data_IF_122719386283
#
_entry.id   IF_122719386283
#
_cell.length_a   1.000
_cell.length_b   1.000
_cell.length_c   1.000
_cell.angle_alpha   90.00
_cell.angle_beta   90.00
_cell.angle_gamma   90.00
#
_symmetry.space_group_name_H-M   'P 1'
#
loop_
_entity.id
_entity.type
_entity.pdbx_description
1 polymer ?
#
# COMPACT_ATOMS: atom_id res chain seq x y z
N UNK A 1 19.90 4.22 -2.79
CA UNK A 1 20.19 5.27 -1.42
C UNK A 1 18.28 4.90 -1.03
N UNK A 2 17.52 5.34 -1.75
CA UNK A 2 15.95 5.83 -1.40
C UNK A 2 15.36 4.03 -1.75
N UNK A 3 16.14 3.15 -2.08
CA UNK A 3 15.53 2.01 -2.21
C UNK A 3 16.18 0.88 -1.02
N UNK A 4 17.33 1.24 -0.01
CA UNK A 4 18.10 0.41 0.74
C UNK A 4 17.48 1.38 1.77
N UNK A 5 16.53 0.37 3.01
CA UNK A 5 16.13 1.27 4.16
C UNK A 5 16.81 1.28 5.26
N UNK A 6 17.88 0.85 5.30
CA UNK A 6 19.02 0.49 6.16
C UNK A 6 19.78 1.92 6.36
N UNK A 7 20.14 1.83 5.44
CA UNK A 7 20.63 2.91 4.36
C UNK A 7 20.16 4.24 4.72
N UNK A 8 18.82 4.22 4.47
CA UNK A 8 18.20 5.40 4.18
C UNK A 8 18.06 5.99 6.06
N UNK A 9 17.16 4.85 6.74
CA UNK A 9 18.05 5.21 8.13
C UNK A 9 18.91 6.12 8.74
N UNK A 10 20.03 5.49 8.25
CA UNK A 10 21.53 5.41 8.96
C UNK A 10 21.54 7.19 8.43
N UNK A 11 21.72 7.17 6.98
CA UNK A 11 22.07 8.34 6.60
C UNK A 11 20.73 9.72 7.20
N UNK A 12 19.54 9.31 7.86
CA UNK A 12 18.75 10.17 8.25
C UNK A 12 19.68 10.86 9.42
N UNK A 13 20.16 10.08 10.04
CA UNK A 13 20.68 10.07 11.44
C UNK A 13 22.66 10.87 11.47
N UNK A 14 22.84 10.38 10.45
CA UNK A 14 24.46 11.21 9.87
C UNK A 14 23.69 12.51 9.52
N UNK A 15 22.86 12.74 8.53
CA UNK A 15 22.69 14.51 8.17
C UNK A 15 21.91 15.14 9.19
N UNK A 16 21.68 14.68 10.16
CA UNK A 16 21.08 15.28 10.98
C UNK A 16 19.65 15.57 10.99
N UNK A 17 18.93 15.19 10.38
CA UNK A 17 17.61 15.68 9.25
C UNK A 17 16.57 15.59 10.63
N UNK A 18 16.39 16.98 10.54
CA UNK A 18 14.68 17.25 11.63
C UNK A 18 13.87 17.60 11.11
N UNK A 19 13.34 17.05 10.11
CA UNK A 19 11.96 17.20 9.56
C UNK A 19 11.80 16.08 8.30
N UNK A 20 11.10 15.01 8.37
CA UNK A 20 11.09 14.25 7.59
C UNK A 20 9.10 13.99 7.33
N UNK A 21 9.31 13.80 5.88
CA UNK A 21 7.74 13.63 5.38
C UNK A 21 7.65 12.21 4.93
N UNK A 22 6.74 10.90 5.17
CA UNK A 22 6.61 10.23 4.13
C UNK A 22 5.48 9.67 4.75
N UNK A 23 4.89 8.30 4.02
CA UNK A 23 3.75 7.34 4.23
C UNK A 23 3.49 6.47 5.88
N UNK A 24 2.68 6.09 6.62
CA UNK A 24 2.51 5.63 7.78
C UNK A 24 3.61 4.04 7.40
N UNK A 25 3.51 3.20 6.41
CA UNK A 25 4.26 2.04 6.08
C UNK A 25 5.56 2.15 6.12
N UNK A 26 6.21 3.35 5.77
CA UNK A 26 7.99 3.29 5.72
C UNK A 26 7.87 3.47 7.50
N UNK A 27 7.70 4.29 8.07
CA UNK A 27 7.61 4.55 9.49
C UNK A 27 7.34 3.51 10.63
N UNK A 28 6.74 2.41 10.13
CA UNK A 28 6.60 0.94 10.44
C UNK A 28 7.42 0.27 9.90
N UNK A 29 8.54 0.47 8.97
CA UNK A 29 9.23 -0.34 8.87
C UNK A 29 10.66 0.43 9.55
N UNK A 30 11.09 1.27 9.77
CA UNK A 30 11.49 1.81 10.46
C UNK A 30 11.62 1.44 12.13
N UNK A 31 10.16 1.45 12.55
CA UNK A 31 9.52 0.71 14.18
C UNK A 31 10.63 -0.71 14.23
N UNK A 32 9.97 -1.54 13.19
CA UNK A 32 10.30 -2.86 12.84
C UNK A 32 11.79 -3.10 12.77
N UNK A 33 12.72 -2.28 12.35
CA UNK A 33 14.12 -2.39 11.71
C UNK A 33 14.83 -1.59 13.37
N UNK A 34 14.06 -0.78 13.95
CA UNK A 34 14.55 -0.28 15.12
C UNK A 34 14.69 -0.78 16.32
N UNK A 35 13.66 -2.25 16.61
CA UNK A 35 13.39 -3.10 17.50
C UNK A 35 14.49 -3.84 17.89
N UNK A 36 15.58 -3.71 16.31
CA UNK A 36 16.55 -4.33 16.81
C UNK A 36 18.06 -4.04 17.06
N UNK A 37 18.08 -2.37 16.95
CA UNK A 37 18.93 -1.84 16.81
C UNK A 37 19.43 -1.18 18.61
N UNK A 38 20.51 -1.72 18.43
CA UNK A 38 21.27 -0.65 19.98
C UNK A 38 21.70 0.48 20.21
N UNK A 39 20.69 1.09 20.93
CA UNK A 39 20.57 2.72 20.67
C UNK A 39 19.62 3.22 19.76
N UNK A 40 19.39 2.63 19.10
CA UNK A 40 18.13 3.33 18.07
C UNK A 40 17.85 4.80 18.34
N UNK A 41 17.34 5.25 19.30
CA UNK A 41 17.09 6.74 20.21
C UNK A 41 18.65 7.69 19.73
N UNK A 42 19.63 7.11 19.44
CA UNK A 42 20.59 8.32 19.31
C UNK A 42 20.87 8.40 17.82
N UNK A 43 20.14 6.77 16.99
CA UNK A 43 20.15 7.57 15.43
C UNK A 43 19.16 8.41 14.89
N UNK A 44 17.80 8.95 15.68
CA UNK A 44 17.52 9.70 15.16
C UNK A 44 17.28 10.71 16.37
N UNK A 45 18.08 11.06 16.70
CA UNK A 45 17.69 12.18 18.43
C UNK A 45 17.55 13.75 17.35
N UNK A 46 17.81 14.03 16.18
CA UNK A 46 17.45 15.23 15.98
C UNK A 46 16.34 15.65 15.28
N UNK A 47 15.42 14.58 14.98
CA UNK A 47 14.18 14.47 14.08
C UNK A 47 13.15 15.34 14.79
N UNK A 48 12.79 15.99 14.75
CA UNK A 48 11.69 16.62 15.57
C UNK A 48 10.41 16.54 15.22
N UNK A 49 10.16 16.95 13.92
CA UNK A 49 9.15 16.63 13.13
C UNK A 49 9.00 15.89 12.53
N UNK A 50 7.87 14.43 12.30
CA UNK A 50 7.41 13.25 11.55
C UNK A 50 6.01 13.55 10.67
N UNK A 51 6.15 14.57 9.82
CA UNK A 51 4.96 14.14 8.61
C UNK A 51 4.45 13.18 8.10
N UNK A 52 3.66 12.68 8.71
CA UNK A 52 2.67 11.20 7.96
C UNK A 52 1.38 11.51 7.22
N UNK A 53 1.42 10.89 6.10
CA UNK A 53 0.29 10.80 5.14
C UNK A 53 0.01 9.80 4.68
N UNK A 54 -1.63 9.97 3.65
CA UNK A 54 -1.55 9.60 2.53
C UNK A 54 -2.05 7.60 2.53
N UNK A 55 -1.88 7.63 4.24
CA UNK A 55 -2.26 6.16 4.45
C UNK A 55 -3.04 6.12 6.39
N UNK A 56 -3.61 5.21 6.77
CA UNK A 56 -4.37 5.04 7.91
C UNK A 56 -3.01 5.02 8.89
N UNK A 57 -3.16 5.69 9.95
CA UNK A 57 -1.92 6.26 11.43
C UNK A 57 -2.52 5.76 12.74
N UNK A 58 -2.21 5.02 13.27
CA UNK A 58 -2.73 4.47 14.55
C UNK A 58 -1.90 5.04 16.12
N UNK A 59 -2.31 5.41 16.99
CA UNK A 59 -1.72 5.53 18.18
C UNK A 59 -0.66 5.15 18.12
N UNK A 60 -0.83 4.00 18.70
CA UNK A 60 -0.24 2.91 19.36
C UNK A 60 1.69 2.65 18.33
N UNK A 61 1.55 2.95 17.13
CA UNK A 61 2.53 3.09 16.33
C UNK A 61 3.53 4.11 16.86
N UNK A 62 2.75 5.47 16.96
CA UNK A 62 3.53 6.40 17.47
C UNK A 62 3.80 6.40 19.02
N UNK A 63 3.58 5.85 19.84
CA UNK A 63 3.35 5.22 20.99
C UNK A 63 4.98 4.43 21.36
N UNK A 64 4.92 3.53 20.30
CA UNK A 64 5.67 2.25 20.00
C UNK A 64 7.26 3.36 19.36
N UNK A 65 7.02 4.04 18.19
CA UNK A 65 8.13 5.06 18.05
C UNK A 65 9.07 6.09 18.68
N UNK A 66 8.39 6.51 20.25
CA UNK A 66 8.10 7.23 21.39
C UNK A 66 9.74 5.76 22.10
N UNK A 67 8.66 4.70 21.73
CA UNK A 67 9.97 3.52 23.01
C UNK A 67 11.18 3.60 22.31
N UNK A 68 10.57 3.30 20.86
CA UNK A 68 12.17 2.82 20.35
C UNK A 68 13.21 4.15 19.66
N UNK A 69 12.91 5.29 19.69
CA UNK A 69 13.68 6.32 18.73
C UNK A 69 13.64 7.56 19.93
N UNK A 70 13.03 7.61 20.69
CA UNK A 70 12.83 8.50 21.85
C UNK A 70 11.42 9.69 21.71
N UNK A 71 11.37 10.68 22.31
CA UNK A 71 10.19 11.19 23.07
C UNK A 71 10.28 12.08 22.03
N UNK A 72 11.70 12.99 21.52
CA UNK A 72 12.01 13.93 21.07
C UNK A 72 10.73 14.74 19.61
N UNK A 73 10.33 13.79 18.43
CA UNK A 73 9.97 13.73 17.73
C UNK A 73 8.08 13.91 17.78
N UNK A 74 8.00 15.22 17.39
CA UNK A 74 6.48 15.49 17.57
C UNK A 74 5.89 15.02 16.07
N UNK A 75 4.58 14.61 15.64
CA UNK A 75 3.64 14.45 15.00
C UNK A 75 3.10 15.06 14.34
N UNK A 76 3.21 15.16 13.17
CA UNK A 76 1.93 15.44 12.17
C UNK A 76 1.08 14.75 11.33
N UNK A 77 -0.17 14.07 11.33
CA UNK A 77 -0.66 13.64 10.48
C UNK A 77 -1.45 14.55 9.80
N UNK A 78 -1.06 14.17 7.85
CA UNK A 78 -1.62 14.91 6.90
C UNK A 78 -2.79 14.11 6.05
N UNK A 79 -3.49 14.77 5.84
CA UNK A 79 -4.88 14.18 4.69
C UNK A 79 -5.23 15.61 3.60
N UNK A 80 -5.50 14.91 2.56
CA UNK A 80 -5.97 15.24 1.07
C UNK A 80 -5.83 14.58 0.50
N UNK A 81 -5.96 15.00 -1.29
CA UNK A 81 -5.64 14.39 -2.10
C UNK A 81 -5.06 15.09 -3.16
N UNK A 82 -5.07 14.74 -4.50
CA UNK A 82 -4.33 15.12 -5.64
C UNK A 82 -5.40 15.94 -6.21
N UNK A 83 -6.45 15.60 -6.42
CA UNK A 83 -7.71 16.70 -6.60
C UNK A 83 -8.26 17.68 -6.05
N UNK A 84 -7.52 18.10 -4.59
CA UNK A 84 -7.77 18.88 -3.97
C UNK A 84 -5.69 19.65 -3.64
N UNK A 85 -5.41 19.93 -4.48
CA UNK A 85 -3.66 19.92 -4.72
C UNK A 85 -2.97 19.85 -2.94
N UNK A 86 -3.28 18.51 -2.89
CA UNK A 86 -2.16 17.68 -1.93
C UNK A 86 -3.12 17.80 -0.36
N UNK A 87 -2.49 18.97 0.64
CA UNK A 87 -2.65 18.65 1.50
C UNK A 87 -3.92 19.22 2.06
N UNK A 88 -5.34 18.98 2.81
CA UNK A 88 -6.07 20.03 3.26
C UNK A 88 -6.60 19.85 4.74
N UNK A 89 -6.07 18.85 5.33
CA UNK A 89 -6.09 18.56 7.02
C UNK A 89 -4.91 18.03 7.46
N UNK A 90 -4.87 18.44 8.52
CA UNK A 90 -3.80 18.15 9.45
C UNK A 90 -3.96 17.96 10.83
N UNK A 91 -3.72 17.17 11.87
CA UNK A 91 -3.51 16.79 12.58
C UNK A 91 -2.32 16.73 13.60
N UNK A 92 -1.86 17.53 14.51
CA UNK A 92 -0.81 18.07 15.64
C UNK A 92 -0.40 16.54 16.48
N UNK A 93 0.59 16.01 16.93
CA UNK A 93 0.41 15.02 17.94
C UNK A 93 1.59 15.46 18.41
N UNK A 94 1.91 16.13 19.29
CA UNK A 94 3.17 16.41 20.43
C UNK A 94 3.06 15.26 20.96
N UNK A 95 1.99 14.53 21.79
CA UNK A 95 2.05 13.50 22.60
C UNK A 95 1.10 12.53 22.32
N UNK A 96 1.87 11.24 21.64
CA UNK A 96 0.86 10.18 21.34
C UNK A 96 -0.21 9.95 22.89
N UNK A 97 0.52 9.55 23.86
CA UNK A 97 -0.41 9.74 25.16
C UNK A 97 -1.46 10.59 25.48
N UNK A 98 -1.95 11.66 24.70
CA UNK A 98 -3.24 12.48 25.23
C UNK A 98 -4.31 12.00 23.93
N UNK A 99 -3.75 11.15 23.06
CA UNK A 99 -4.83 10.56 22.25
C UNK A 99 -5.67 10.13 22.63
N UNK A 100 -7.01 10.30 22.75
CA UNK A 100 -8.20 9.22 22.89
C UNK A 100 -8.60 8.14 22.34
N UNK A 101 -7.85 8.06 21.08
CA UNK A 101 -8.66 7.22 20.12
C UNK A 101 -7.65 6.30 19.34
N UNK A 102 -7.58 5.02 18.75
CA UNK A 102 -6.93 4.30 18.50
C UNK A 102 -6.64 4.92 17.05
N UNK A 103 -7.46 5.11 16.11
CA UNK A 103 -6.68 6.23 14.77
C UNK A 103 -6.26 7.55 15.07
N UNK A 104 -5.56 7.63 14.69
CA UNK A 104 -4.76 9.25 14.90
C UNK A 104 -6.09 10.10 13.77
N UNK A 105 -7.06 10.99 14.25
CA UNK A 105 -7.45 11.96 13.24
C UNK A 105 -6.84 12.91 12.11
N UNK A 106 -7.57 12.66 10.91
CA UNK A 106 -7.39 13.44 9.47
C UNK A 106 -6.89 14.85 10.10
N UNK A 107 -8.00 15.21 11.37
CA UNK A 107 -7.29 16.51 12.08
C UNK A 107 -8.52 17.90 11.78
N UNK A 108 -7.73 18.82 12.00
CA UNK A 108 -8.91 20.21 11.44
C UNK A 108 -8.07 20.53 9.65
N UNK A 109 -8.90 21.42 9.15
CA UNK A 109 -8.69 22.27 7.77
C UNK A 109 -7.64 22.90 7.91
N UNK A 110 -7.01 23.34 6.57
CA UNK A 110 -6.36 24.35 6.40
C UNK A 110 -6.66 25.83 6.25
N UNK A 111 -6.69 27.15 6.60
CA UNK A 111 -7.83 27.92 6.49
C UNK A 111 -8.32 27.96 5.19
N UNK A 112 -7.89 27.70 4.10
CA UNK A 112 -8.30 28.48 2.51
C UNK A 112 -9.76 27.22 2.60
N UNK A 113 -9.42 25.80 3.46
CA UNK A 113 -10.04 24.63 3.06
C UNK A 113 -11.51 24.69 4.15
N UNK A 114 -12.65 23.30 3.80
CA UNK A 114 -13.82 23.47 4.72
C UNK A 114 -13.67 21.82 4.08
N UNK A 115 -14.59 21.39 4.92
CA UNK A 115 -15.06 19.50 5.13
C UNK A 115 -16.63 19.04 5.70
N UNK A 116 -17.11 18.50 4.61
CA UNK A 116 -17.90 18.05 5.15
C UNK A 116 -18.60 16.36 5.14
N UNK A 117 -19.17 16.02 6.39
CA UNK A 117 -19.45 14.63 6.33
C UNK A 117 -20.66 14.50 6.08
N UNK A 118 -20.87 13.66 4.70
CA UNK A 118 -22.43 13.52 3.80
C UNK A 118 -23.40 12.90 3.74
N UNK A 119 -24.57 12.28 3.50
CA UNK A 119 -24.99 11.44 3.01
C UNK A 119 -26.07 11.59 2.39
N UNK A 120 -26.30 11.52 0.94
CA UNK A 120 -27.44 12.40 0.20
C UNK A 120 -26.91 13.75 0.01
N UNK A 121 -27.60 14.42 0.74
CA UNK A 121 -28.01 15.95 0.33
C UNK A 121 -27.89 16.60 1.90
N UNK A 122 -27.84 15.89 2.82
CA UNK A 122 -27.70 15.82 4.33
C UNK A 122 -26.31 15.70 4.97
N UNK A 123 -25.89 17.10 5.65
CA UNK A 123 -25.05 16.50 6.47
C UNK A 123 -24.76 16.08 7.61
N UNK A 124 -24.00 14.96 7.87
CA UNK A 124 -23.84 14.15 9.37
C UNK A 124 -23.49 14.99 10.09
N UNK A 125 -23.89 14.60 11.55
CA UNK A 125 -24.04 14.96 12.63
C UNK A 125 -22.76 14.06 13.32
N UNK A 126 -22.19 14.82 14.94
CA UNK A 126 -21.17 14.13 15.05
C UNK A 126 -20.99 13.00 15.65
N UNK A 127 -20.14 12.20 15.01
CA UNK A 127 -20.35 10.41 15.26
C UNK A 127 -20.98 9.74 14.37
N UNK A 128 -21.79 10.64 13.68
CA UNK A 128 -22.32 9.87 12.40
C UNK A 128 -21.24 10.01 10.82
N UNK A 129 -21.68 8.72 10.35
CA UNK A 129 -20.75 8.14 9.51
C UNK A 129 -21.03 8.80 7.64
N UNK A 130 -20.55 9.01 7.13
CA UNK A 130 -20.73 9.65 5.67
C UNK A 130 -19.57 9.83 4.93
N UNK A 131 -20.07 10.25 3.97
CA UNK A 131 -18.83 10.39 2.67
C UNK A 131 -18.25 12.02 2.77
N UNK A 132 -17.11 12.19 2.46
CA UNK A 132 -15.83 13.15 2.99
C UNK A 132 -16.54 14.21 1.91
N UNK A 133 -16.68 15.31 1.74
CA UNK A 133 -16.76 15.92 1.06
C UNK A 133 -15.87 17.56 1.13
N UNK A 134 -14.87 17.99 0.05
CA UNK A 134 -14.16 19.17 0.56
C UNK A 134 -14.15 19.97 -0.40
N UNK A 135 -14.57 21.33 0.42
CA UNK A 135 -14.47 22.49 -0.73
C UNK A 135 -12.88 23.11 -0.53
N UNK A 136 -12.16 23.82 -1.37
CA UNK A 136 -10.96 24.77 -1.56
C UNK A 136 -11.29 25.23 -2.85
N UNK A 137 -10.72 26.92 -2.91
CA UNK A 137 -10.63 27.16 -4.06
C UNK A 137 -9.29 26.75 -4.83
N UNK A 138 -8.34 26.06 -4.21
CA UNK A 138 -7.62 25.20 -4.63
C UNK A 138 -8.00 23.94 -5.35
N UNK A 139 -9.14 23.47 -5.83
CA UNK A 139 -9.74 22.45 -6.65
C UNK A 139 -8.76 22.04 -7.87
N UNK A 140 -8.20 21.33 -8.15
CA UNK A 140 -7.99 21.04 -9.77
C UNK A 140 -9.04 21.33 -10.39
N UNK A 141 -8.71 21.33 -11.89
CA UNK A 141 -9.70 21.52 -13.39
C UNK A 141 -10.49 20.32 -13.54
N UNK A 142 -10.01 18.95 -13.05
CA UNK A 142 -10.62 17.82 -13.57
C UNK A 142 -9.48 17.10 -14.10
N UNK A 143 -9.93 15.46 -14.46
CA UNK A 143 -9.50 14.58 -14.97
C UNK A 143 -9.02 14.89 -16.36
N UNK A 144 -7.53 14.76 -16.91
CA UNK A 144 -7.27 14.46 -18.33
C UNK A 144 -8.41 13.97 -19.37
N UNK A 145 -8.65 14.64 -20.36
CA UNK A 145 -9.71 13.93 -21.36
C UNK A 145 -10.31 13.12 -20.47
N UNK A 146 -10.86 13.16 -19.55
CA UNK A 146 -12.14 12.66 -18.79
C UNK A 146 -12.99 13.27 -17.84
N UNK A 147 -13.83 13.91 -18.84
CA UNK A 147 -14.97 15.26 -18.37
C UNK A 147 -16.21 13.97 -17.21
N UNK A 148 -16.36 12.95 -17.77
CA UNK A 148 -17.24 11.90 -17.35
C UNK A 148 -17.17 11.99 -15.87
N UNK A 149 -16.06 11.65 -14.99
CA UNK A 149 -14.89 11.02 -14.36
C UNK A 149 -14.89 12.40 -13.42
N UNK A 150 -14.57 13.91 -14.07
CA UNK A 150 -14.81 14.87 -13.42
C UNK A 150 -15.52 15.37 -12.92
N UNK A 151 -17.22 14.99 -13.70
CA UNK A 151 -18.33 15.60 -13.73
C UNK A 151 -19.28 14.56 -12.35
N UNK A 152 -18.24 13.36 -11.95
CA UNK A 152 -18.79 12.02 -11.38
C UNK A 152 -17.87 12.55 -9.88
N UNK A 153 -16.72 13.44 -9.72
CA UNK A 153 -16.22 13.83 -8.44
C UNK A 153 -16.09 15.12 -7.76
N UNK A 154 -16.60 16.31 -9.03
CA UNK A 154 -16.37 18.00 -8.83
C UNK A 154 -18.09 17.82 -9.16
N UNK A 155 -18.70 18.08 -7.98
CA UNK A 155 -19.68 18.31 -8.02
C UNK A 155 -20.50 19.50 -7.05
N UNK A 156 -21.68 20.00 -7.83
CA UNK A 156 -22.54 20.53 -7.13
C UNK A 156 -22.57 20.78 -5.80
N UNK A 157 -22.07 21.42 -4.87
CA UNK A 157 -22.29 21.37 -3.26
C UNK A 157 -24.00 20.80 -2.87
N UNK A 158 -23.91 19.95 -1.95
CA UNK A 158 -25.48 19.66 -1.74
C UNK A 158 -25.66 19.60 -0.66
N UNK A 159 -24.74 20.76 -0.18
CA UNK A 159 -25.76 21.28 1.60
C UNK A 159 -25.82 22.96 0.99
N UNK A 160 -25.40 23.50 -0.07
CA UNK A 160 -26.00 24.83 -0.26
C UNK A 160 -26.93 25.47 -1.09
N UNK A 161 -27.52 24.58 -2.20
CA UNK A 161 -28.35 24.12 -3.38
C UNK A 161 -26.89 24.56 -4.56
N UNK A 162 -26.00 23.71 -4.47
CA UNK A 162 -25.11 23.48 -5.69
C UNK A 162 -24.21 25.29 -5.99
N UNK A 163 -23.91 26.15 -5.28
CA UNK A 163 -23.84 27.66 -5.55
C UNK A 163 -22.12 27.50 -5.72
N UNK A 164 -21.63 26.53 -4.96
CA UNK A 164 -19.78 26.27 -5.70
C UNK A 164 -19.85 24.41 -5.64
N UNK A 165 -18.47 24.66 -6.11
CA UNK A 165 -18.20 23.03 -6.65
C UNK A 165 -17.41 22.28 -5.65
N UNK A 166 -17.75 21.18 -5.22
CA UNK A 166 -16.94 20.18 -3.98
C UNK A 166 -16.37 19.02 -4.44
N UNK A 167 -15.12 18.73 -4.20
CA UNK A 167 -14.65 17.43 -4.27
C UNK A 167 -15.46 16.22 -3.36
N UNK A 168 -15.67 15.65 -4.19
CA UNK A 168 -16.38 14.06 -3.53
C UNK A 168 -15.09 13.17 -3.16
N UNK A 169 -14.51 12.68 -2.47
CA UNK A 169 -13.21 11.90 -2.07
C UNK A 169 -13.51 10.51 -2.61
N UNK A 170 -14.79 10.14 -2.23
CA UNK A 170 -15.31 8.97 -2.09
C UNK A 170 -14.98 7.77 -0.41
N UNK A 171 -14.19 8.62 0.02
CA UNK A 171 -13.53 8.72 1.59
C UNK A 171 -14.61 8.48 2.82
N UNK A 172 -14.76 7.69 3.62
CA UNK A 172 -15.72 7.42 4.46
C UNK A 172 -15.46 8.05 5.76
N UNK A 173 -15.87 8.93 6.20
CA UNK A 173 -15.61 9.57 7.73
C UNK A 173 -16.46 9.78 8.33
N UNK A 174 -16.10 10.43 9.60
CA UNK A 174 -17.14 11.19 10.98
C UNK A 174 -16.63 12.10 11.25
N UNK A 175 -17.05 12.81 11.76
CA UNK A 175 -17.07 14.43 12.81
C UNK A 175 -16.64 13.29 14.30
N UNK A 176 -15.44 13.67 14.67
CA UNK A 176 -15.28 13.46 16.40
C UNK A 176 -15.84 14.67 17.35
N UNK A 177 -16.08 14.54 18.87
CA UNK A 177 -16.36 15.66 19.48
C UNK A 177 -15.86 16.78 19.30
N UNK A 178 -14.30 16.81 19.40
CA UNK A 178 -13.70 17.81 19.22
C UNK A 178 -14.20 18.71 17.31
N UNK A 179 -14.61 18.15 16.73
CA UNK A 179 -14.61 18.66 15.46
C UNK A 179 -13.87 18.36 14.29
N UNK A 180 -12.73 17.21 14.59
CA UNK A 180 -11.83 16.54 13.88
C UNK A 180 -12.40 15.62 12.85
N UNK A 181 -11.83 15.51 11.78
CA UNK A 181 -12.31 14.40 10.45
C UNK A 181 -11.48 13.24 11.39
N UNK A 182 -12.39 11.87 11.63
CA UNK A 182 -11.81 11.16 11.64
C UNK A 182 -12.09 10.06 10.03
N UNK A 183 -11.26 9.60 9.29
CA UNK A 183 -11.33 9.03 8.00
C UNK A 183 -10.96 7.30 8.51
N UNK A 184 -12.46 6.97 8.19
CA UNK A 184 -12.55 5.47 8.72
C UNK A 184 -11.95 4.41 7.30
N UNK A 185 -12.54 5.00 6.02
CA UNK A 185 -12.26 4.41 5.12
C UNK A 185 -13.30 4.24 3.97
N UNK A 186 -13.05 3.90 2.68
CA UNK A 186 -13.58 4.08 1.52
C UNK A 186 -15.17 3.81 0.91
N UNK A 187 -15.46 4.32 0.54
CA UNK A 187 -17.09 3.66 -0.46
C UNK A 187 -17.17 3.17 -1.49
N UNK A 188 -15.99 3.22 -2.13
CA UNK A 188 -15.75 2.39 -3.21
C UNK A 188 -14.24 1.10 -3.18
N UNK A 189 -14.04 0.55 -4.29
CA UNK A 189 -12.90 0.13 -4.44
C UNK A 189 -11.44 0.32 -4.54
N UNK A 190 -11.59 1.40 -4.33
CA UNK A 190 -9.85 1.90 -4.08
C UNK A 190 -8.82 1.72 -2.84
N UNK A 191 -7.79 1.43 -3.21
CA UNK A 191 -6.76 1.30 -1.91
C UNK A 191 -5.78 1.66 -1.71
N UNK A 192 -5.09 2.52 -0.74
CA UNK A 192 -3.98 3.10 -0.56
C UNK A 192 -2.76 2.08 -0.47
N UNK A 193 -2.02 1.39 -1.32
CA UNK A 193 -0.50 0.64 -1.42
C UNK A 193 0.62 1.70 -1.21
N UNK A 194 1.45 1.40 -0.08
CA UNK A 194 2.88 2.47 0.14
C UNK A 194 2.48 3.58 -0.16
N UNK A 195 1.27 4.35 0.07
CA UNK A 195 0.96 5.84 -0.35
C UNK A 195 0.29 6.28 -1.61
N UNK A 196 0.56 5.00 -2.58
CA UNK A 196 0.08 5.35 -4.29
C UNK A 196 -1.45 4.82 -4.32
N UNK A 197 -2.58 5.41 -4.55
CA UNK A 197 -3.69 5.45 -4.88
C UNK A 197 -3.53 4.45 -5.93
N UNK A 198 -5.02 3.34 -5.74
CA UNK A 198 -4.63 2.23 -6.91
C UNK A 198 -6.31 2.09 -7.02
N UNK A 199 -6.77 1.97 -8.46
CA UNK A 199 -8.35 1.70 -8.60
C UNK A 199 -8.31 -0.18 -8.95
N UNK A 200 -8.20 -0.68 -8.12
CA UNK A 200 -8.67 -1.93 -8.28
C UNK A 200 -9.51 -2.41 -9.65
N UNK A 201 -10.68 -1.43 -10.01
CA UNK A 201 -11.60 -1.86 -11.50
C UNK A 201 -10.49 -1.38 -12.36
N UNK A 202 -9.24 -0.91 -12.47
CA UNK A 202 -8.72 -0.31 -13.57
C UNK A 202 -7.44 -1.67 -13.63
N UNK A 203 -7.29 -2.27 -12.38
CA UNK A 203 -6.22 -3.47 -12.88
C UNK A 203 -7.69 -4.52 -13.52
N UNK A 204 -8.86 -4.57 -13.04
CA UNK A 204 -9.73 -5.70 -13.47
C UNK A 204 -10.66 -5.43 -14.55
N UNK A 205 -10.40 -4.45 -15.11
CA UNK A 205 -10.74 -4.18 -16.44
C UNK A 205 -9.16 -4.28 -17.62
N UNK A 206 -8.06 -4.22 -17.37
CA UNK A 206 -6.92 -4.55 -18.07
C UNK A 206 -6.75 -6.09 -18.30
N UNK A 207 -7.21 -6.76 -17.02
CA UNK A 207 -7.02 -8.35 -16.79
C UNK A 207 -8.56 -8.80 -17.77
N UNK A 208 -9.49 -8.22 -17.55
CA UNK A 208 -10.49 -8.40 -18.59
C UNK A 208 -10.33 -8.30 -19.66
N UNK A 209 -9.53 -7.41 -20.14
CA UNK A 209 -9.26 -7.15 -21.85
C UNK A 209 -8.19 -7.65 -22.38
N UNK A 210 -7.59 -8.69 -21.52
CA UNK A 210 -6.71 -9.73 -22.08
C UNK A 210 -7.47 -11.07 -22.71
N UNK A 211 -7.02 -11.34 -23.73
CA UNK A 211 -7.75 -12.35 -24.90
C UNK A 211 -7.81 -13.83 -24.28
N UNK A 212 -9.22 -14.14 -24.14
CA UNK A 212 -9.14 -15.82 -23.56
C UNK A 212 -9.65 -15.36 -21.82
N UNK A 213 -9.62 -14.08 -21.29
CA UNK A 213 -10.15 -13.80 -20.12
C UNK A 213 -11.42 -13.69 -20.57
N UNK A 214 -12.65 -14.72 -19.61
CA UNK A 214 -13.66 -14.26 -19.95
C UNK A 214 -14.84 -13.31 -19.00
N UNK A 215 -14.06 -13.38 -17.75
CA UNK A 215 -14.44 -12.73 -16.35
C UNK A 215 -13.38 -12.38 -15.58
N UNK A 216 -12.74 -11.36 -15.07
CA UNK A 216 -12.24 -10.86 -14.04
C UNK A 216 -12.67 -10.50 -12.59
N UNK A 217 -12.15 -10.34 -11.37
CA UNK A 217 -12.09 -9.61 -9.95
C UNK A 217 -11.06 -9.35 -9.59
N UNK A 218 -11.01 -7.95 -9.00
CA UNK A 218 -9.64 -7.65 -8.54
C UNK A 218 -10.28 -7.26 -6.81
N UNK A 219 -9.42 -7.64 -6.05
CA UNK A 219 -9.90 -7.69 -4.54
C UNK A 219 -8.62 -7.40 -3.89
N UNK A 220 -8.72 -6.84 -2.75
CA UNK A 220 -7.37 -6.43 -1.56
C UNK A 220 -7.79 -6.64 -0.79
N UNK A 221 -6.47 -7.76 0.37
CA UNK A 221 -6.53 -9.02 0.74
C UNK A 221 -6.01 -7.77 1.78
N UNK A 222 -6.33 -7.32 3.11
CA UNK A 222 -5.48 -6.61 4.48
C UNK A 222 -5.45 -7.70 5.54
N UNK A 223 -4.36 -8.06 5.29
CA UNK A 223 -4.05 -8.77 6.55
C UNK A 223 -3.26 -8.06 7.51
N UNK A 224 -3.84 -7.88 8.88
CA UNK A 224 -2.51 -7.18 9.90
C UNK A 224 -2.62 -5.22 8.92
N UNK A 225 -1.08 -5.20 8.91
CA UNK A 225 -0.61 -3.90 8.13
C UNK A 225 -0.52 -4.14 6.71
N UNK A 226 -1.15 -5.31 6.19
CA UNK A 226 -0.07 -5.58 5.12
C UNK A 226 -1.22 -5.85 3.73
N UNK A 227 -1.41 -4.83 2.78
CA UNK A 227 -2.46 -5.03 1.90
C UNK A 227 -1.95 -5.91 0.39
N UNK A 228 -2.26 -6.30 0.46
CA UNK A 228 -2.17 -7.71 -0.73
C UNK A 228 -3.15 -7.86 -1.95
N UNK A 229 -2.81 -7.29 -2.90
CA UNK A 229 -3.74 -7.38 -4.63
C UNK A 229 -4.11 -9.23 -4.90
N UNK A 230 -5.32 -9.02 -4.99
CA UNK A 230 -5.41 -10.68 -5.31
C UNK A 230 -5.89 -10.10 -6.50
N UNK A 231 -5.62 -11.01 -7.89
CA UNK A 231 -6.87 -11.10 -9.01
C UNK A 231 -6.78 -12.59 -9.47
N UNK A 232 -8.74 -12.30 -9.33
CA UNK A 232 -9.36 -13.55 -9.74
C UNK A 232 -9.47 -13.43 -11.24
N UNK A 233 -9.38 -14.85 -11.85
CA UNK A 233 -9.93 -14.74 -13.52
C UNK A 233 -10.26 -16.00 -13.76
N UNK A 234 -11.51 -15.80 -14.48
CA UNK A 234 -11.79 -17.45 -15.74
C UNK A 234 -11.66 -16.94 -16.56
N UNK A 235 -11.23 -17.99 -17.11
CA UNK A 235 -9.95 -18.11 -18.94
C UNK A 235 -10.14 -19.01 -19.41
N UNK A 236 -10.57 -18.85 -20.59
CA UNK A 236 -10.11 -20.36 -21.29
C UNK A 236 -8.62 -21.67 -21.22
N UNK A 237 -8.98 -22.93 -21.52
CA UNK A 237 -8.26 -23.53 -21.05
C UNK A 237 -7.20 -23.31 -21.85
N UNK A 238 -6.86 -22.93 -22.86
CA UNK A 238 -5.77 -22.61 -23.49
C UNK A 238 -4.92 -21.31 -23.00
N UNK A 239 -5.91 -20.93 -22.31
CA UNK A 239 -4.60 -19.15 -21.81
C UNK A 239 -4.03 -19.66 -20.63
N UNK A 240 -2.65 -19.56 -20.70
CA UNK A 240 -1.73 -19.96 -19.86
C UNK A 240 -1.99 -18.55 -18.49
N UNK A 241 -1.41 -19.01 -17.49
CA UNK A 241 -1.30 -17.88 -16.34
C UNK A 241 -0.09 -16.84 -16.48
N UNK A 242 1.28 -17.62 -17.44
CA UNK A 242 2.20 -16.93 -17.86
C UNK A 242 2.06 -16.23 -18.93
N UNK A 243 0.88 -15.95 -19.87
CA UNK A 243 0.74 -15.52 -20.75
C UNK A 243 -0.33 -13.77 -19.91
N UNK A 244 -0.74 -14.50 -19.36
CA UNK A 244 -1.58 -13.10 -18.31
C UNK A 244 -0.76 -12.58 -17.82
N UNK A 245 -0.20 -12.94 -17.07
CA UNK A 245 1.16 -12.35 -16.30
C UNK A 245 1.84 -11.38 -17.29
N UNK A 246 2.52 -12.10 -18.30
CA UNK A 246 3.52 -11.70 -19.03
C UNK A 246 2.70 -9.51 -19.72
N UNK A 247 0.99 -9.92 -20.13
CA UNK A 247 0.42 -8.94 -20.00
C UNK A 247 0.14 -7.81 -19.26
N UNK A 248 0.11 -8.20 -17.98
CA UNK A 248 0.00 -7.57 -17.31
C UNK A 248 1.26 -6.58 -16.47
N UNK A 249 2.01 -7.52 -17.14
CA UNK A 249 3.01 -7.03 -16.52
C UNK A 249 3.70 -5.81 -17.74
N UNK A 250 3.41 -5.72 -19.17
CA UNK A 250 3.22 -5.02 -20.10
C UNK A 250 2.10 -3.73 -19.79
N UNK A 251 1.24 -3.71 -19.56
CA UNK A 251 -0.07 -3.17 -19.58
C UNK A 251 -0.28 -2.55 -18.23
N UNK A 252 0.38 -2.72 -17.15
CA UNK A 252 0.38 -2.25 -15.67
C UNK A 252 1.43 -1.68 -15.31
N UNK A 253 1.55 -0.53 -14.49
CA UNK A 253 2.92 -0.11 -13.28
C UNK A 253 3.21 -1.41 -12.78
N UNK A 254 4.32 -1.11 -12.30
CA UNK A 254 4.62 -2.27 -11.54
C UNK A 254 3.82 -2.41 -9.63
N UNK A 255 3.42 -0.87 -9.39
CA UNK A 255 2.87 -0.97 -8.03
C UNK A 255 1.42 -1.37 -8.33
N UNK A 256 0.92 -1.47 -9.51
CA UNK A 256 -0.13 -1.85 -9.82
C UNK A 256 -0.66 -3.65 -10.40
N UNK A 257 0.54 -3.85 -10.34
CA UNK A 257 0.57 -5.78 -10.36
C UNK A 257 -0.07 -6.48 -9.41
N UNK A 258 -0.71 -7.48 -9.83
CA UNK A 258 -1.24 -8.37 -8.70
C UNK A 258 -0.33 -9.10 -8.19
N UNK A 259 -0.31 -9.49 -6.71
CA UNK A 259 0.92 -10.15 -5.78
C UNK A 259 0.20 -11.41 -6.34
N UNK A 260 -0.96 -12.08 -6.55
CA UNK A 260 -1.42 -12.93 -6.64
C UNK A 260 -2.30 -13.24 -7.78
N UNK A 261 -2.37 -13.89 -8.76
CA UNK A 261 -3.05 -14.16 -10.23
C UNK A 261 -3.90 -15.35 -9.84
N UNK A 262 -5.27 -15.71 -9.37
CA UNK A 262 -5.64 -16.72 -9.11
C UNK A 262 -7.01 -17.27 -10.45
N UNK A 263 -6.90 -18.24 -11.12
CA UNK A 263 -8.18 -19.12 -11.97
C UNK A 263 -9.02 -19.72 -11.23
N UNK A 264 -9.66 -19.45 -11.97
CA UNK A 264 -11.28 -19.98 -11.05
C UNK A 264 -11.96 -20.89 -12.45
N UNK A 265 -12.28 -22.15 -12.27
CA UNK A 265 -13.13 -22.70 -12.70
C UNK A 265 -15.03 -21.97 -12.69
N UNK A 266 -15.25 -21.60 -11.90
CA UNK A 266 -16.29 -20.65 -11.81
C UNK A 266 -16.34 -19.52 -10.52
N UNK A 267 -16.21 -18.36 -10.91
CA UNK A 267 -16.99 -17.69 -9.77
C UNK A 267 -18.20 -17.72 -8.90
N UNK A 268 -17.99 -17.88 -7.50
CA UNK A 268 -18.95 -18.50 -6.36
C UNK A 268 -19.82 -16.86 -6.49
N UNK A 269 -21.08 -17.26 -6.91
CA UNK A 269 -21.96 -16.51 -6.76
C UNK A 269 -23.31 -16.58 -5.86
N UNK A 270 -23.52 -15.21 -5.07
CA UNK A 270 -24.82 -15.15 -4.45
C UNK A 270 -26.07 -15.64 -4.93
N UNK A 271 -27.01 -15.79 -4.31
CA UNK A 271 -28.91 -16.45 -4.99
C UNK A 271 -29.03 -14.74 -5.96
N UNK A 272 -28.33 -13.87 -5.69
CA UNK A 272 -28.70 -12.74 -6.36
C UNK A 272 -27.92 -12.35 -7.21
N UNK A 273 -27.15 -13.39 -7.72
CA UNK A 273 -26.35 -13.42 -9.08
C UNK A 273 -24.86 -12.80 -8.96
N UNK A 274 -25.01 -11.87 -7.96
CA UNK A 274 -23.59 -10.91 -7.55
C UNK A 274 -22.40 -12.19 -7.09
N UNK A 275 -21.16 -12.16 -7.47
CA UNK A 275 -19.95 -13.20 -6.60
C UNK A 275 -20.02 -12.52 -5.43
N UNK A 276 -20.03 -13.71 -4.42
CA UNK A 276 -19.57 -13.68 -3.04
C UNK A 276 -18.29 -14.02 -2.75
N UNK A 277 -17.32 -12.94 -2.54
CA UNK A 277 -16.33 -12.50 -2.24
C UNK A 277 -15.77 -13.48 -0.92
N UNK A 278 -16.52 -13.31 -0.26
CA UNK A 278 -16.32 -14.01 1.02
C UNK A 278 -15.72 -15.63 0.86
N UNK A 279 -16.47 -16.31 -0.03
CA UNK A 279 -16.37 -17.66 -0.60
C UNK A 279 -15.20 -17.77 -1.23
N UNK A 280 -14.28 -16.56 -2.06
CA UNK A 280 -13.25 -16.89 -3.06
C UNK A 280 -12.07 -17.53 -2.37
N UNK A 281 -11.48 -18.25 -2.61
CA UNK A 281 -10.52 -19.02 -2.19
C UNK A 281 -9.41 -18.17 -2.34
N UNK A 282 -8.52 -18.29 -0.79
CA UNK A 282 -7.28 -17.70 -0.10
C UNK A 282 -5.92 -18.17 -0.68
N UNK A 283 -5.45 -17.27 -1.27
CA UNK A 283 -3.83 -17.57 -1.98
C UNK A 283 -2.99 -19.12 -1.48
N UNK A 284 -3.48 -18.89 0.06
CA UNK A 284 -2.48 -19.38 1.20
C UNK A 284 -3.18 -21.32 1.10
N UNK A 285 -4.59 -21.43 0.45
CA UNK A 285 -4.97 -22.42 0.17
C UNK A 285 -5.18 -23.27 -1.24
N UNK A 286 -3.93 -22.55 -1.96
CA UNK A 286 -3.67 -23.46 -3.67
C UNK A 286 -1.89 -23.74 -3.39
N UNK A 287 -0.98 -23.64 -2.12
CA UNK A 287 0.10 -24.28 -2.39
C UNK A 287 0.22 -25.24 -2.36
N UNK A 288 -1.16 -26.42 -2.72
CA UNK A 288 -0.83 -27.93 -2.64
C UNK A 288 -0.76 -28.16 -3.88
N UNK A 289 0.41 -28.42 -5.18
CA UNK A 289 0.74 -29.25 -5.60
C UNK A 289 2.26 -29.01 -5.90
N UNK A 290 3.29 -29.06 -5.39
CA UNK A 290 4.46 -29.56 -4.73
C UNK A 290 4.68 -30.80 -5.01
N UNK A 291 5.25 -31.69 -6.42
CA UNK A 291 5.82 -32.95 -5.88
C UNK A 291 7.00 -32.88 -4.96
N UNK A 292 6.66 -33.62 -3.89
CA UNK A 292 7.73 -33.81 -3.10
C UNK A 292 9.07 -33.76 -3.63
N UNK A 293 9.84 -33.08 -4.47
CA UNK A 293 11.05 -33.32 -4.75
C UNK A 293 12.13 -32.37 -4.03
N UNK A 294 13.26 -33.11 -3.27
CA UNK A 294 14.40 -32.33 -2.88
C UNK A 294 15.19 -30.99 -3.67
N UNK A 295 14.62 -29.54 -3.18
CA UNK A 295 15.28 -29.09 -4.33
C UNK A 295 16.43 -29.00 -4.81
N UNK A 296 16.40 -29.36 -6.19
CA UNK A 296 18.21 -29.28 -6.46
C UNK A 296 19.02 -27.70 -6.96
N UNK A 297 19.16 -26.89 -5.67
CA UNK A 297 19.63 -25.59 -5.96
C UNK A 297 20.99 -25.76 -5.72
N UNK A 298 21.32 -24.74 -6.73
CA UNK A 298 22.91 -24.27 -6.64
C UNK A 298 23.50 -23.84 -4.99
N UNK A 299 24.63 -23.68 -4.73
CA UNK A 299 24.79 -22.86 -3.71
C UNK A 299 24.34 -21.42 -3.22
N UNK A 300 24.00 -20.90 -4.45
CA UNK A 300 23.98 -19.14 -4.67
C UNK A 300 22.74 -19.20 -4.36
N UNK A 301 21.96 -20.52 -5.37
CA UNK A 301 20.12 -20.43 -5.08
C UNK A 301 19.88 -21.03 -3.67
N UNK A 302 20.60 -21.66 -3.31
CA UNK A 302 20.13 -22.18 -1.98
C UNK A 302 20.47 -21.25 -0.43
N UNK A 303 21.44 -20.25 -1.05
CA UNK A 303 21.23 -19.24 0.26
C UNK A 303 20.08 -17.88 0.05
N UNK A 304 20.42 -17.84 -1.26
CA UNK A 304 18.89 -16.98 -1.64
C UNK A 304 17.76 -17.59 -0.95
N UNK A 305 17.37 -19.11 -1.39
CA UNK A 305 16.37 -19.30 -0.66
C UNK A 305 15.80 -19.48 0.72
N UNK A 306 17.22 -19.46 1.37
CA UNK A 306 16.81 -19.69 2.69
C UNK A 306 16.77 -17.73 2.67
N UNK A 307 17.24 -17.01 2.64
CA UNK A 307 16.75 -15.88 2.69
C UNK A 307 15.44 -15.11 2.28
N UNK A 308 14.79 -15.77 1.46
CA UNK A 308 13.06 -15.46 1.22
C UNK A 308 12.53 -16.59 1.88
N UNK A 309 12.70 -17.96 2.23
CA UNK A 309 12.41 -18.55 3.21
C UNK A 309 12.28 -17.93 4.83
N UNK A 310 13.15 -17.23 5.32
CA UNK A 310 12.83 -16.06 6.33
C UNK A 310 12.43 -15.08 5.83
N UNK A 311 12.35 -14.46 5.03
CA UNK A 311 11.99 -13.09 4.49
C UNK A 311 10.20 -13.27 4.77
N UNK A 312 10.18 -13.82 3.42
CA UNK A 312 8.58 -14.50 3.19
C UNK A 312 7.84 -15.77 4.41
N UNK A 313 8.13 -16.28 4.99
CA UNK A 313 7.72 -17.29 6.09
C UNK A 313 7.15 -18.31 5.54
N UNK A 314 7.53 -18.95 4.27
CA UNK A 314 7.34 -19.70 3.35
C UNK A 314 8.60 -20.87 2.66
N UNK A 315 8.21 -21.81 2.22
CA UNK A 315 9.09 -22.76 1.86
C UNK A 315 9.24 -22.77 0.41
N UNK A 316 10.31 -22.46 -0.34
CA UNK A 316 11.12 -22.65 -1.16
C UNK A 316 11.45 -23.87 -2.29
N UNK A 317 10.41 -24.19 -2.32
CA UNK A 317 10.57 -25.32 -3.41
C UNK A 317 11.02 -25.91 -4.72
N UNK A 318 11.71 -25.00 -5.32
CA UNK A 318 12.40 -24.58 -6.78
C UNK A 318 12.71 -23.35 -7.21
N UNK A 319 13.70 -23.35 -8.06
CA UNK A 319 14.16 -21.93 -8.89
C UNK A 319 13.20 -20.94 -9.41
N UNK A 320 12.16 -21.53 -10.15
CA UNK A 320 11.56 -20.99 -11.05
C UNK A 320 10.63 -20.24 -9.70
N UNK A 321 9.87 -20.69 -8.72
CA UNK A 321 8.96 -19.86 -8.20
C UNK A 321 8.90 -18.32 -7.90
N UNK A 322 8.26 -17.42 -8.06
CA UNK A 322 8.23 -16.24 -7.70
C UNK A 322 8.38 -15.65 -6.42
N UNK A 323 9.18 -14.29 -6.32
CA UNK A 323 9.22 -14.38 -4.67
C UNK A 323 7.85 -13.64 -4.45
N UNK A 324 6.96 -13.10 -5.19
CA UNK A 324 5.49 -11.98 -5.10
C UNK A 324 4.76 -13.42 -4.74
N UNK A 325 5.01 -14.65 -5.76
CA UNK A 325 3.71 -15.41 -5.03
C UNK A 325 4.28 -16.39 -3.87
N UNK A 326 5.16 -15.85 -3.20
CA UNK A 326 5.53 -16.78 -2.18
C UNK A 326 5.03 -16.01 -0.88
N UNK A 327 3.98 -14.42 -1.55
CA UNK A 327 3.65 -13.52 -0.69
C UNK A 327 4.64 -12.44 -0.08
N UNK A 328 5.63 -12.26 -1.34
CA UNK A 328 6.83 -11.03 -1.36
C UNK A 328 6.09 -10.06 -2.08
N UNK A 329 6.38 -8.49 -1.11
CA UNK A 329 5.43 -7.54 -1.91
C UNK A 329 6.61 -6.39 -1.80
N UNK A 330 6.77 -4.78 -2.36
CA UNK A 330 7.33 -3.95 -2.71
C UNK A 330 8.34 -4.34 -0.83
N UNK A 331 7.71 -4.22 0.19
CA UNK A 331 8.24 -4.06 1.36
C UNK A 331 9.01 -4.77 1.92
N UNK A 332 8.91 -6.29 1.67
CA UNK A 332 9.55 -7.93 1.87
C UNK A 332 10.97 -7.52 0.33
N UNK A 333 10.29 -6.94 -0.43
CA UNK A 333 11.76 -6.74 -1.41
C UNK A 333 12.84 -5.66 -1.28
N UNK A 334 12.09 -4.43 -0.70
CA UNK A 334 13.65 -4.18 -0.42
C UNK A 334 14.14 -4.19 1.07
N UNK A 335 13.73 -5.47 1.92
CA UNK A 335 14.62 -6.05 2.71
C UNK A 335 15.14 -7.11 1.87
N UNK A 336 15.02 -7.75 1.15
CA UNK A 336 15.23 -8.57 0.48
C UNK A 336 16.71 -7.72 -0.33
N UNK A 337 16.63 -7.13 -0.54
CA UNK A 337 17.98 -6.04 -1.55
C UNK A 337 18.80 -5.68 -0.65
N UNK A 338 18.74 -5.10 1.16
CA UNK A 338 19.47 -5.25 2.18
C UNK A 338 20.60 -6.81 1.98
N UNK A 339 18.95 -7.44 2.60
CA UNK A 339 19.99 -9.08 2.72
C UNK A 339 20.88 -9.16 1.65
N UNK A 340 20.77 -9.22 0.98
CA UNK A 340 21.22 -9.62 -0.85
C UNK A 340 22.57 -9.17 -0.56
N UNK A 341 22.64 -7.58 -0.68
CA UNK A 341 24.18 -6.65 -0.33
C UNK A 341 24.74 -7.33 0.83
N UNK A 342 23.86 -7.88 2.13
CA UNK A 342 25.04 -7.94 3.39
C UNK A 342 25.52 -9.53 3.24
N UNK A 343 25.21 -10.33 2.70
CA UNK A 343 25.21 -11.85 2.58
C UNK A 343 26.03 -11.89 1.15
N UNK A 344 25.96 -11.09 0.34
CA UNK A 344 26.44 -11.72 -1.03
C UNK A 344 27.61 -10.56 -1.67
N UNK A 345 27.48 -9.39 -0.99
CA UNK A 345 28.46 -8.07 -1.01
C UNK A 345 27.65 -7.14 -2.60
N UNK A 346 26.62 -7.51 -3.14
CA UNK A 346 26.44 -7.13 -4.39
C UNK A 346 24.77 -5.91 -4.10
N UNK A 347 24.58 -5.03 -4.50
CA UNK A 347 23.79 -3.75 -4.70
C UNK A 347 22.90 -4.26 -5.33
N UNK A 348 21.55 -4.71 -5.11
CA UNK A 348 20.41 -4.72 -6.00
C UNK A 348 19.50 -3.57 -6.26
N UNK A 349 18.73 -2.88 -6.94
CA UNK A 349 17.18 -1.81 -7.16
C UNK A 349 16.43 -2.80 -7.08
N UNK A 350 15.38 -2.03 -6.21
CA UNK A 350 14.17 -2.66 -6.04
C UNK A 350 13.64 -3.29 -7.05
N UNK A 351 13.56 -2.31 -8.41
CA UNK A 351 13.08 -2.54 -9.82
C UNK A 351 13.53 -4.00 -10.14
N UNK A 352 14.51 -4.01 -10.03
CA UNK A 352 15.57 -5.25 -10.55
C UNK A 352 14.85 -6.67 -9.81
N UNK A 353 14.34 -6.83 -7.99
CA UNK A 353 13.34 -7.89 -7.81
C UNK A 353 12.21 -7.58 -8.18
N UNK A 354 11.71 -6.94 -9.26
CA UNK A 354 10.44 -7.28 -9.70
C UNK A 354 10.42 -7.12 -11.01
N UNK A 355 11.59 -7.46 -12.20
CA UNK A 355 11.73 -7.71 -13.04
C UNK A 355 12.46 -8.92 -13.36
N UNK A 356 12.79 -9.15 -12.22
CA UNK A 356 14.00 -10.62 -12.06
C UNK A 356 13.19 -11.36 -10.61
N UNK A 357 11.92 -11.55 -10.69
CA UNK A 357 10.99 -12.03 -9.74
C UNK A 357 11.04 -13.75 -9.55
N UNK A 358 11.93 -14.39 -9.88
CA UNK A 358 11.99 -15.83 -9.59
C UNK A 358 13.24 -15.93 -8.91
N UNK A 359 13.85 -16.82 -7.84
CA UNK A 359 14.64 -17.36 -7.01
C UNK A 359 16.22 -17.02 -8.66
N UNK A 360 15.59 -18.31 -9.51
CA UNK A 360 16.78 -18.31 -10.56
C UNK A 360 17.15 -16.86 -11.51
N UNK A 361 16.05 -16.25 -11.49
CA UNK A 361 16.80 -14.88 -12.17
C UNK A 361 17.02 -14.18 -11.58
N UNK A 362 17.19 -14.08 -9.95
CA UNK A 362 17.83 -12.99 -9.13
C UNK A 362 19.21 -13.90 -9.19
N UNK A 363 19.21 -15.08 -8.78
CA UNK A 363 20.75 -15.60 -8.41
C UNK A 363 21.67 -15.71 -9.52
N UNK A 364 21.08 -15.42 -11.15
CA UNK A 364 21.91 -14.94 -12.41
C UNK A 364 22.27 -13.45 -12.20
N UNK A 365 21.11 -12.91 -11.47
CA UNK A 365 21.55 -11.40 -11.45
C UNK A 365 23.06 -11.38 -10.48
N UNK A 366 22.16 -11.95 -9.18
CA UNK A 366 23.53 -11.48 -8.21
C UNK A 366 24.78 -12.19 -8.74
N UNK A 367 25.16 -13.37 -9.43
CA UNK A 367 26.53 -14.07 -10.11
C UNK A 367 26.84 -12.96 -10.82
N UNK A 368 26.02 -12.46 -11.86
CA UNK A 368 26.78 -11.26 -12.76
C UNK A 368 27.58 -10.40 -12.30
N UNK A 369 26.92 -9.72 -11.30
CA UNK A 369 27.39 -8.67 -10.23
C UNK A 369 28.93 -9.51 -9.52
N UNK A 370 28.53 -10.06 -9.15
CA UNK A 370 30.14 -10.72 -8.22
C UNK A 370 31.06 -10.62 -9.24
N UNK A 371 30.67 -10.77 -10.24
CA UNK A 371 32.05 -11.15 -11.30
C UNK A 371 32.59 -9.52 -11.78
N UNK A 372 32.42 -8.44 -11.68
CA UNK A 372 32.70 -6.93 -12.13
C UNK A 372 33.28 -6.55 -10.81
#
# INVERSE_FOLDING_TARGET
EREDLELLLLRIGEWKINLLHTVPSVMRLFLKMGRGLINAHNLLKNLRIFVLGGEPLFVKELAEWHQIFGSQTEFVNIYGASETTFVKHFYRIPNPNNIPYERVPGGQTLPDAAYAVVDGNRARAIGEVGEVFVKSPYLTKGYYQDESLTHSVFVPNPLNGGRDIVYRTGDLGRLLPDLTLEVIGRSDNQIKLNGVRIELGEIEDVLSAIEGVEKALVIANKKEELVTVIAYYQAEDTVHQEYIRGKLKQLLPIYMQPSFLMRLEAFPLLPNGKIHRLALPKPEENITDSTNQVPDFNPQEALLASLWGELLEAEVSNSNQSFFELGGNSLKAMRLVSQIRNQFGVSLRLREIFTHNTLKEQAVLIQSRQKR
#
